data_IF_260234083466
#
_entry.id   IF_260234083466
#
_cell.length_a   1.000
_cell.length_b   1.000
_cell.length_c   1.000
_cell.angle_alpha   90.00
_cell.angle_beta   90.00
_cell.angle_gamma   90.00
#
_symmetry.space_group_name_H-M   'P 1'
#
loop_
_entity.id
_entity.type
_entity.pdbx_description
1 polymer ?
#
# COMPACT_ATOMS: atom_id res chain seq x y z
N UNK A 1 24.42 27.77 42.62
CA UNK A 1 24.16 26.10 42.51
C UNK A 1 22.99 26.47 41.46
N UNK A 2 23.57 26.26 40.03
CA UNK A 2 21.92 27.21 38.96
C UNK A 2 20.90 25.46 38.99
N UNK A 3 19.86 24.48 39.40
CA UNK A 3 19.39 23.49 38.93
C UNK A 3 18.74 23.38 37.68
N UNK A 4 19.30 23.25 36.90
CA UNK A 4 18.61 22.49 35.75
C UNK A 4 17.12 21.70 36.04
N UNK A 5 16.22 22.38 35.59
CA UNK A 5 14.78 21.68 35.46
C UNK A 5 14.87 21.25 34.53
N UNK A 6 14.89 19.70 34.18
CA UNK A 6 14.56 18.59 32.94
C UNK A 6 13.43 18.40 33.13
N UNK A 7 12.60 19.08 31.50
CA UNK A 7 11.21 19.07 31.09
C UNK A 7 11.37 17.61 30.54
N UNK A 8 10.40 17.08 31.18
CA UNK A 8 10.27 15.79 30.52
C UNK A 8 8.78 15.76 30.08
N UNK A 9 9.39 16.10 28.66
CA UNK A 9 7.89 15.95 27.43
C UNK A 9 7.24 14.59 27.56
N UNK A 10 6.01 14.24 28.17
CA UNK A 10 5.47 12.86 28.21
C UNK A 10 4.88 13.26 26.66
N UNK A 11 4.89 12.67 25.23
CA UNK A 11 4.56 12.18 24.51
C UNK A 11 3.17 11.35 24.71
N UNK A 12 2.10 11.91 24.94
CA UNK A 12 0.70 10.93 25.22
C UNK A 12 0.97 10.27 23.91
N UNK A 13 0.59 8.90 23.66
CA UNK A 13 0.39 8.32 22.79
C UNK A 13 -1.33 8.29 22.48
N UNK A 14 -2.01 8.99 21.54
CA UNK A 14 -3.19 9.01 20.93
C UNK A 14 -3.65 7.38 21.11
N UNK A 15 -5.18 7.03 21.78
CA UNK A 15 -5.53 5.71 21.59
C UNK A 15 -5.75 5.90 20.32
N UNK A 16 -5.08 4.14 19.68
CA UNK A 16 -6.22 3.86 18.50
C UNK A 16 -6.91 3.50 18.90
N UNK A 17 -8.48 4.30 18.02
CA UNK A 17 -9.60 3.68 18.36
C UNK A 17 -10.01 2.90 17.50
N UNK A 18 -10.43 1.33 18.02
CA UNK A 18 -11.07 0.76 17.64
C UNK A 18 -11.48 0.77 16.11
N UNK A 19 -12.03 0.53 14.91
CA UNK A 19 -12.76 0.79 14.25
C UNK A 19 -14.06 0.26 14.77
N UNK A 20 -15.35 0.67 15.32
CA UNK A 20 -16.77 -0.04 15.41
C UNK A 20 -17.07 -0.79 14.00
N UNK A 21 -16.93 -2.08 14.23
CA UNK A 21 -17.42 -2.85 13.07
C UNK A 21 -19.21 -2.97 13.25
N UNK A 22 -19.85 -2.34 13.89
CA UNK A 22 -21.01 -2.25 13.86
C UNK A 22 -21.59 -0.99 13.23
N UNK A 23 -20.84 -0.26 12.82
CA UNK A 23 -21.39 1.17 12.01
C UNK A 23 -20.78 1.54 10.60
N UNK A 24 -21.33 0.21 9.68
CA UNK A 24 -20.58 0.54 8.79
C UNK A 24 -22.17 1.51 7.46
N UNK A 25 -20.88 2.30 6.78
CA UNK A 25 -21.97 3.19 6.10
C UNK A 25 -23.20 2.63 5.41
N UNK A 26 -24.23 3.05 5.07
CA UNK A 26 -25.09 2.30 4.51
C UNK A 26 -24.85 1.86 2.76
N UNK A 27 -24.20 2.20 2.21
CA UNK A 27 -23.66 2.20 0.95
C UNK A 27 -22.42 1.22 0.82
N UNK A 28 -22.20 0.38 2.17
CA UNK A 28 -21.10 -0.46 2.37
C UNK A 28 -21.59 -1.51 2.73
N UNK A 29 -21.14 -2.68 1.62
CA UNK A 29 -21.68 -4.20 1.80
C UNK A 29 -21.37 -5.24 2.85
N UNK A 30 -21.99 -5.74 3.47
CA UNK A 30 -21.38 -6.50 4.92
C UNK A 30 -20.13 -7.22 4.46
N UNK A 31 -20.87 -8.13 3.51
CA UNK A 31 -19.57 -9.47 3.11
C UNK A 31 -18.58 -8.77 2.26
N UNK A 32 -18.18 -8.44 0.96
CA UNK A 32 -17.05 -7.54 0.26
C UNK A 32 -16.70 -6.06 1.33
N UNK A 33 -16.99 -5.63 2.18
CA UNK A 33 -16.92 -4.43 3.22
C UNK A 33 -16.27 -3.21 2.04
N UNK A 34 -16.90 -3.09 0.64
CA UNK A 34 -17.14 -1.63 0.24
C UNK A 34 -18.43 -1.74 -0.72
N UNK A 35 -18.26 -0.56 -1.45
CA UNK A 35 -19.49 -0.35 -2.27
C UNK A 35 -20.02 -1.54 -3.35
N UNK A 36 -19.33 -2.10 -3.63
CA UNK A 36 -19.45 -3.24 -4.42
C UNK A 36 -20.09 -4.20 -3.88
N UNK A 37 -21.18 -4.99 -4.16
CA UNK A 37 -21.76 -6.20 -3.67
C UNK A 37 -21.05 -7.74 -4.09
N UNK A 38 -21.22 -8.91 -3.44
CA UNK A 38 -20.79 -9.92 -3.29
C UNK A 38 -21.00 -9.91 -5.28
N UNK A 39 -20.23 -10.22 -6.01
CA UNK A 39 -20.08 -10.39 -7.42
C UNK A 39 -21.11 -12.39 -7.70
N UNK A 40 -21.62 -11.99 -8.44
CA UNK A 40 -22.26 -13.16 -9.41
C UNK A 40 -22.12 -13.21 -10.92
N UNK A 41 -22.26 -14.12 -11.68
CA UNK A 41 -22.14 -14.44 -12.47
C UNK A 41 -22.35 -13.46 -13.84
N UNK A 42 -23.60 -13.20 -13.30
CA UNK A 42 -24.62 -11.99 -13.66
C UNK A 42 -24.20 -11.13 -14.55
N UNK A 43 -23.32 -10.73 -13.50
CA UNK A 43 -22.45 -9.06 -13.47
C UNK A 43 -21.21 -8.67 -14.15
N UNK A 44 -20.99 -10.23 -14.95
CA UNK A 44 -19.48 -10.28 -15.59
C UNK A 44 -20.35 -10.88 -17.12
N UNK A 45 -19.56 -10.10 -17.73
CA UNK A 45 -19.10 -10.60 -19.23
C UNK A 45 -18.63 -12.66 -19.35
N UNK A 46 -18.84 -13.10 -20.25
CA UNK A 46 -18.30 -14.07 -20.49
C UNK A 46 -16.48 -14.49 -19.99
N UNK A 47 -15.76 -13.74 -19.84
CA UNK A 47 -14.46 -14.15 -19.98
C UNK A 47 -14.07 -13.88 -18.14
N UNK A 48 -14.94 -13.01 -17.41
CA UNK A 48 -15.16 -12.96 -16.35
C UNK A 48 -15.83 -14.04 -15.58
N UNK A 49 -16.96 -14.58 -16.10
CA UNK A 49 -17.66 -15.45 -15.84
C UNK A 49 -16.95 -16.67 -16.15
N UNK A 50 -16.12 -17.35 -17.00
CA UNK A 50 -14.76 -18.37 -17.12
C UNK A 50 -14.24 -18.41 -15.68
N UNK A 51 -13.58 -16.81 -15.54
CA UNK A 51 -13.03 -16.46 -14.48
C UNK A 51 -13.47 -16.80 -13.11
N UNK A 52 -14.35 -16.84 -13.10
CA UNK A 52 -15.10 -16.88 -12.04
C UNK A 52 -15.33 -18.34 -11.37
N UNK A 53 -15.89 -18.71 -12.20
CA UNK A 53 -16.31 -20.27 -12.47
C UNK A 53 -14.45 -20.96 -11.75
N UNK A 54 -13.66 -20.86 -12.69
CA UNK A 54 -12.42 -21.43 -12.40
C UNK A 54 -11.75 -21.48 -11.46
N UNK A 55 -12.24 -20.33 -10.48
CA UNK A 55 -11.56 -20.03 -9.13
C UNK A 55 -11.85 -20.50 -8.37
N UNK A 56 -12.20 -22.22 -7.48
CA UNK A 56 -12.37 -22.80 -6.18
C UNK A 56 -12.46 -21.70 -5.19
N UNK A 57 -11.17 -20.89 -5.12
CA UNK A 57 -10.98 -20.18 -3.85
C UNK A 57 -11.51 -18.49 -4.36
N UNK A 58 -12.15 -17.89 -5.43
CA UNK A 58 -12.54 -16.95 -5.50
C UNK A 58 -13.55 -16.33 -4.15
N UNK A 59 -13.32 -15.79 -3.21
CA UNK A 59 -14.41 -15.26 -2.22
C UNK A 59 -14.95 -13.91 -3.11
N UNK A 60 -16.15 -13.65 -2.55
CA UNK A 60 -16.31 -12.09 -3.13
C UNK A 60 -16.23 -11.67 -1.62
N UNK A 61 -15.11 -12.08 -0.90
CA UNK A 61 -14.37 -11.11 0.08
C UNK A 61 -13.93 -9.58 0.08
N UNK A 62 -13.17 -9.01 1.23
CA UNK A 62 -12.70 -7.46 0.76
C UNK A 62 -11.61 -7.75 0.62
N UNK A 63 -11.25 -6.93 -0.13
CA UNK A 63 -9.95 -6.37 -0.77
C UNK A 63 -10.31 -6.94 -2.53
N UNK A 64 -8.78 -6.06 -3.32
CA UNK A 64 -8.55 -6.40 -4.80
C UNK A 64 -9.73 -7.29 -5.62
N UNK A 65 -9.38 -8.60 -5.23
CA UNK A 65 -9.85 -9.09 -6.02
C UNK A 65 -11.49 -9.25 -7.02
N UNK A 66 -12.26 -8.60 -6.08
CA UNK A 66 -13.48 -8.42 -6.23
C UNK A 66 -13.75 -7.21 -6.80
N UNK A 67 -12.95 -6.47 -7.05
CA UNK A 67 -13.21 -5.47 -8.09
C UNK A 67 -12.38 -5.78 -9.52
N UNK A 68 -11.51 -6.51 -9.64
CA UNK A 68 -10.58 -6.83 -10.60
C UNK A 68 -10.85 -7.38 -11.34
N UNK A 69 -12.06 -8.78 -10.82
CA UNK A 69 -12.64 -9.41 -12.06
C UNK A 69 -13.74 -9.08 -12.80
N UNK A 70 -14.31 -7.92 -12.22
CA UNK A 70 -14.92 -6.84 -13.52
C UNK A 70 -14.25 -6.48 -14.71
N UNK A 71 -12.91 -6.53 -14.45
CA UNK A 71 -11.92 -5.97 -15.99
C UNK A 71 -10.87 -7.06 -15.99
N UNK A 72 -10.86 -8.53 -16.32
CA UNK A 72 -9.93 -9.23 -16.08
C UNK A 72 -9.06 -9.15 -16.86
N UNK A 73 -9.10 -8.71 -18.43
CA UNK A 73 -7.74 -8.32 -19.00
C UNK A 73 -6.40 -7.50 -18.32
N UNK A 74 -7.07 -6.08 -17.90
CA UNK A 74 -6.72 -5.20 -17.00
C UNK A 74 -5.41 -5.75 -15.67
N UNK A 75 -6.74 -6.77 -15.16
CA UNK A 75 -5.81 -7.63 -13.95
C UNK A 75 -4.53 -8.14 -14.19
N UNK A 76 -3.81 -8.91 -14.98
CA UNK A 76 -2.77 -9.29 -15.00
C UNK A 76 -1.52 -8.77 -15.99
N UNK A 77 -1.02 -7.73 -15.37
CA UNK A 77 -0.07 -6.83 -15.80
C UNK A 77 1.78 -7.36 -15.60
N UNK A 78 1.29 -9.05 -15.55
CA UNK A 78 2.28 -9.95 -15.52
C UNK A 78 3.27 -9.30 -14.58
N UNK A 79 3.36 -8.55 -13.83
CA UNK A 79 3.89 -8.07 -12.61
C UNK A 79 4.42 -9.23 -11.53
N UNK A 80 5.49 -9.39 -11.17
CA UNK A 80 5.86 -10.80 -10.59
C UNK A 80 5.95 -9.85 -8.98
N UNK A 81 4.91 -10.41 -7.98
CA UNK A 81 4.78 -9.77 -6.45
C UNK A 81 5.54 -10.84 -5.71
N UNK A 82 5.53 -10.31 -4.64
CA UNK A 82 5.92 -10.50 -3.47
C UNK A 82 7.56 -11.07 -3.55
N UNK A 83 7.93 -12.72 -3.10
CA UNK A 83 9.16 -13.32 -3.00
C UNK A 83 9.53 -13.80 -4.69
N UNK A 84 8.90 -13.80 -5.08
CA UNK A 84 8.82 -13.81 -6.77
C UNK A 84 9.36 -12.34 -7.54
N UNK A 85 9.65 -11.44 -6.63
CA UNK A 85 9.57 -10.01 -7.51
C UNK A 85 11.23 -10.01 -8.12
N UNK A 86 12.11 -9.36 -8.56
CA UNK A 86 13.00 -9.22 -9.52
C UNK A 86 14.09 -8.39 -8.89
N UNK A 87 12.99 -7.08 -7.90
CA UNK A 87 13.67 -6.17 -7.17
C UNK A 87 14.11 -6.53 -5.49
N UNK A 88 13.42 -7.88 -5.56
CA UNK A 88 13.46 -8.69 -4.04
C UNK A 88 12.38 -8.45 -2.98
N UNK A 89 12.31 -8.76 -2.04
CA UNK A 89 10.76 -9.27 -1.22
C UNK A 89 10.58 -7.75 -0.25
N UNK A 90 11.94 -7.42 0.17
CA UNK A 90 12.13 -6.41 1.02
C UNK A 90 12.29 -4.99 0.25
N UNK A 91 12.35 -4.91 -1.01
CA UNK A 91 12.46 -3.48 -1.98
C UNK A 91 10.72 -3.55 -2.55
N UNK A 92 10.58 -4.98 -2.62
CA UNK A 92 8.88 -5.02 -3.42
C UNK A 92 7.96 -4.44 -2.66
N UNK A 93 8.19 -4.84 -1.09
CA UNK A 93 7.36 -4.22 0.19
C UNK A 93 7.46 -2.69 0.15
N UNK A 94 8.70 -1.95 0.29
CA UNK A 94 8.98 -1.06 0.37
C UNK A 94 8.47 0.31 -0.94
N UNK A 95 8.67 0.10 -1.65
CA UNK A 95 7.85 0.26 -3.03
C UNK A 95 6.07 0.41 -3.01
N UNK A 96 5.72 -1.14 -2.32
CA UNK A 96 4.54 -0.97 -2.03
C UNK A 96 3.44 -0.01 -0.80
N UNK A 97 4.31 0.21 0.30
CA UNK A 97 4.45 0.93 1.30
C UNK A 97 4.54 2.21 1.04
N UNK A 98 5.53 3.06 0.25
CA UNK A 98 5.62 4.11 -0.37
C UNK A 98 4.16 4.36 -1.00
N UNK A 99 3.53 3.88 -2.39
CA UNK A 99 2.24 3.78 -2.83
C UNK A 99 1.31 4.06 -1.80
N UNK A 100 0.93 3.07 -1.25
CA UNK A 100 -0.34 3.28 -0.35
C UNK A 100 -0.20 4.85 0.81
N UNK A 101 0.92 5.19 1.24
CA UNK A 101 1.11 6.16 2.08
C UNK A 101 0.58 7.37 1.39
N UNK A 102 1.82 7.31 0.24
CA UNK A 102 1.40 8.60 -1.05
C UNK A 102 -0.04 8.84 -1.43
N UNK A 103 -0.92 7.97 -1.58
CA UNK A 103 -2.31 7.77 -1.74
C UNK A 103 -3.25 7.58 -0.78
N UNK A 104 -3.33 7.35 1.00
CA UNK A 104 -3.45 7.22 1.98
C UNK A 104 -4.27 5.92 1.50
N UNK A 105 -3.65 4.88 1.13
CA UNK A 105 -4.68 3.45 1.20
C UNK A 105 -4.21 2.37 2.15
N UNK A 106 -5.06 2.39 2.73
CA UNK A 106 -5.46 1.99 4.61
C UNK A 106 -5.21 0.55 4.05
N UNK A 107 -5.84 -0.30 3.05
CA UNK A 107 -6.32 -1.41 3.06
C UNK A 107 -4.66 -2.06 2.41
N UNK A 108 -4.24 -1.74 1.97
CA UNK A 108 -2.76 -2.00 1.18
C UNK A 108 -1.82 -1.84 2.15
N UNK A 109 -1.90 -0.46 2.55
CA UNK A 109 -0.96 -0.73 3.96
C UNK A 109 -1.15 -1.79 4.95
N UNK A 110 -2.09 -1.70 5.40
CA UNK A 110 -2.32 -3.02 6.66
C UNK A 110 -2.36 -4.27 6.07
N UNK A 111 -1.95 -4.65 4.44
CA UNK A 111 -1.42 -5.60 3.94
C UNK A 111 -0.36 -5.85 3.87
N UNK A 112 0.52 -4.94 3.75
CA UNK A 112 1.82 -4.95 2.88
C UNK A 112 3.02 -4.48 4.55
N UNK A 113 2.42 -3.94 5.56
CA UNK A 113 3.03 -3.41 6.82
C UNK A 113 3.80 -5.02 7.46
N UNK A 114 3.11 -5.83 8.09
CA UNK A 114 3.06 -6.76 8.29
C UNK A 114 4.36 -7.80 7.10
N UNK A 115 3.67 -7.79 6.50
CA UNK A 115 4.43 -8.45 5.29
C UNK A 115 5.89 -8.18 4.87
N UNK A 116 6.12 -6.57 5.12
CA UNK A 116 7.65 -6.22 5.17
C UNK A 116 8.22 -6.13 5.94
N UNK A 117 7.91 -6.27 7.43
CA UNK A 117 8.47 -6.67 8.50
C UNK A 117 9.10 -8.20 8.48
N UNK A 118 8.31 -9.48 7.77
CA UNK A 118 8.69 -10.34 7.52
C UNK A 118 9.86 -10.61 6.79
N UNK A 119 9.83 -9.50 5.87
CA UNK A 119 11.20 -9.49 4.75
C UNK A 119 12.10 -8.85 5.30
N UNK A 120 12.22 -8.36 6.27
CA UNK A 120 12.93 -7.40 6.32
C UNK A 120 13.67 -6.43 6.52
N UNK A 121 12.07 -5.65 6.51
CA UNK A 121 11.89 -4.32 6.01
C UNK A 121 12.03 -3.91 7.67
N UNK A 122 13.25 -3.02 8.00
CA UNK A 122 13.11 -2.26 9.36
C UNK A 122 12.20 -1.22 9.82
N UNK A 123 12.03 -1.15 10.97
CA UNK A 123 10.96 -0.62 11.87
C UNK A 123 11.11 1.18 11.16
N UNK A 124 12.32 1.46 11.42
CA UNK A 124 12.67 2.96 11.14
C UNK A 124 12.39 3.12 9.72
N UNK A 125 12.29 2.45 8.49
CA UNK A 125 12.46 2.37 6.95
C UNK A 125 10.80 2.99 6.91
N UNK A 126 10.29 1.60 8.04
CA UNK A 126 8.67 1.94 8.11
C UNK A 126 8.13 3.46 8.31
N UNK A 127 8.62 3.64 9.73
CA UNK A 127 8.17 4.70 10.06
C UNK A 127 8.45 6.08 9.10
N UNK A 128 9.28 6.43 8.96
CA UNK A 128 9.89 7.24 7.91
C UNK A 128 8.61 7.23 6.69
N UNK A 129 8.45 6.58 6.29
CA UNK A 129 7.26 6.32 5.22
C UNK A 129 6.22 6.29 6.03
N UNK A 130 5.80 5.58 6.89
CA UNK A 130 4.08 5.88 7.70
C UNK A 130 4.03 7.38 7.88
N UNK A 131 4.86 8.20 8.36
CA UNK A 131 4.95 9.20 9.24
C UNK A 131 5.75 10.70 8.08
N UNK A 132 5.67 10.23 6.86
CA UNK A 132 6.10 11.22 6.01
C UNK A 132 7.40 11.68 6.73
N UNK A 133 8.37 11.01 7.70
CA UNK A 133 9.49 11.39 8.33
C UNK A 133 10.70 12.08 7.54
N UNK A 134 11.50 12.45 7.45
CA UNK A 134 12.87 13.28 7.23
C UNK A 134 13.42 11.62 6.33
N UNK A 135 14.19 11.31 5.59
CA UNK A 135 14.75 9.76 4.90
C UNK A 135 16.61 10.05 5.59
N UNK A 136 16.92 11.09 6.50
CA UNK A 136 18.62 11.76 6.42
C UNK A 136 19.24 10.17 7.54
N UNK A 137 18.25 9.83 8.26
CA UNK A 137 18.80 8.45 9.11
C UNK A 137 18.89 7.35 8.40
N UNK A 138 18.45 7.11 7.57
CA UNK A 138 18.31 5.90 6.58
C UNK A 138 19.33 5.27 5.33
N UNK A 139 19.80 4.39 5.26
CA UNK A 139 20.44 3.88 3.78
C UNK A 139 20.20 5.16 2.84
N UNK A 140 21.63 4.97 2.32
CA UNK A 140 21.36 6.15 0.82
C UNK A 140 20.08 5.05 -0.35
N UNK A 141 20.45 3.93 -0.08
CA UNK A 141 19.35 3.37 -0.84
C UNK A 141 18.26 3.19 -1.03
N UNK A 142 17.72 2.98 0.50
CA UNK A 142 16.25 3.00 1.16
C UNK A 142 15.99 4.60 0.92
N UNK A 143 16.74 5.99 1.58
CA UNK A 143 16.19 7.14 1.24
C UNK A 143 15.74 7.25 -0.08
N UNK A 144 16.98 7.05 -1.47
CA UNK A 144 16.31 7.09 -2.38
C UNK A 144 15.43 6.87 -3.11
N UNK A 145 15.32 5.65 -2.79
CA UNK A 145 13.83 4.60 -2.88
C UNK A 145 12.51 5.61 -2.36
N UNK A 146 12.49 5.93 -1.52
CA UNK A 146 11.37 6.89 -0.74
C UNK A 146 11.36 7.99 -1.00
N UNK A 147 12.27 8.76 -1.82
CA UNK A 147 12.81 10.18 -2.20
C UNK A 147 12.37 10.04 -3.70
N UNK A 148 12.32 9.38 -4.13
CA UNK A 148 11.73 8.72 -5.36
C UNK A 148 10.74 8.54 -5.64
N UNK A 149 10.00 7.85 -4.41
CA UNK A 149 8.10 7.48 -4.81
C UNK A 149 7.42 8.99 -4.24
N UNK A 150 8.57 9.74 -3.63
CA UNK A 150 7.47 10.86 -2.66
C UNK A 150 7.72 11.97 -4.44
N UNK A 151 8.90 11.85 -5.07
CA UNK A 151 9.06 12.71 -6.15
C UNK A 151 7.75 12.63 -7.11
N UNK A 152 7.72 11.17 -7.72
CA UNK A 152 6.27 11.05 -8.72
C UNK A 152 5.17 11.10 -8.35
N UNK A 153 4.83 10.71 -6.60
CA UNK A 153 3.45 10.80 -6.42
C UNK A 153 2.83 12.35 -6.07
N UNK A 154 4.10 13.31 -5.69
CA UNK A 154 3.99 14.79 -4.87
C UNK A 154 4.28 15.56 -6.62
N UNK A 155 5.48 15.09 -6.73
CA UNK A 155 5.54 16.67 -7.59
C UNK A 155 5.25 16.15 -9.19
N UNK A 156 5.20 14.70 -9.10
CA UNK A 156 4.69 14.27 -10.75
C UNK A 156 6.20 14.34 -11.57
N UNK A 157 7.16 13.92 -11.10
CA UNK A 157 8.27 14.67 -12.12
C UNK A 157 9.49 13.84 -11.01
N UNK A 158 10.87 13.47 -11.49
CA UNK A 158 11.76 12.85 -11.18
C UNK A 158 13.07 13.60 -11.51
N UNK A 159 14.14 14.33 -10.90
CA UNK A 159 15.19 15.16 -11.21
C UNK A 159 16.15 13.87 -12.11
N UNK A 160 16.69 14.22 -12.97
CA UNK A 160 18.24 13.34 -13.06
C UNK A 160 19.07 13.07 -12.20
N UNK A 161 19.53 13.95 -11.41
CA UNK A 161 19.55 13.58 -10.51
C UNK A 161 18.91 12.42 -9.45
N UNK A 162 18.03 12.61 -9.02
CA UNK A 162 17.35 11.61 -8.60
C UNK A 162 17.23 10.09 -9.42
N UNK A 163 17.02 10.47 -10.94
CA UNK A 163 16.74 8.94 -11.46
C UNK A 163 19.03 8.42 -11.55
N UNK A 164 19.87 8.83 -11.85
CA UNK A 164 20.26 8.45 -11.68
C UNK A 164 20.83 8.17 -10.45
N UNK A 165 20.52 8.10 -9.19
CA UNK A 165 20.56 7.73 -8.06
C UNK A 165 19.90 6.26 -7.77
N UNK A 166 18.70 6.57 -8.57
CA UNK A 166 17.73 4.96 -8.27
C UNK A 166 18.85 4.53 -9.53
N UNK A 167 19.23 4.20 -10.88
CA UNK A 167 19.97 3.48 -11.96
C UNK A 167 20.90 2.76 -10.78
N UNK A 168 21.49 3.73 -10.01
CA UNK A 168 23.12 3.09 -9.22
C UNK A 168 22.87 1.77 -8.50
N UNK A 169 21.59 2.58 -7.53
CA UNK A 169 21.50 1.95 -6.62
C UNK A 169 20.49 0.14 -6.87
N UNK A 170 20.17 0.26 -8.17
CA UNK A 170 19.02 -0.46 -8.49
C UNK A 170 19.63 -1.31 -9.78
N UNK A 171 20.00 -0.38 -11.07
CA UNK A 171 20.41 -0.74 -11.81
C UNK A 171 18.85 -0.61 -12.82
N UNK A 172 19.20 -0.07 -14.32
CA UNK A 172 17.77 0.61 -15.19
C UNK A 172 16.90 -0.73 -15.06
N UNK A 173 17.20 -1.54 -15.16
CA UNK A 173 16.05 -2.54 -15.12
C UNK A 173 15.53 -2.75 -14.13
N UNK A 174 15.53 -2.77 -12.74
CA UNK A 174 14.83 -2.74 -11.64
C UNK A 174 14.08 -1.56 -10.93
N UNK A 175 15.32 -0.53 -11.60
CA UNK A 175 14.43 0.69 -11.59
C UNK A 175 12.77 1.02 -12.09
N UNK A 176 12.80 0.53 -13.64
CA UNK A 176 11.63 0.17 -14.15
C UNK A 176 10.81 -0.72 -13.25
N UNK A 177 11.34 -1.70 -13.26
CA UNK A 177 10.23 -2.75 -12.22
C UNK A 177 9.67 -2.14 -11.22
N UNK A 178 10.34 -1.11 -10.51
CA UNK A 178 10.16 -0.97 -9.13
C UNK A 178 8.89 0.76 -9.68
N UNK A 179 8.92 0.96 -10.64
CA UNK A 179 7.91 2.11 -11.14
C UNK A 179 6.91 1.20 -11.57
N UNK A 180 6.69 0.13 -12.03
CA UNK A 180 5.56 -1.05 -12.78
C UNK A 180 5.00 -1.03 -11.16
N UNK A 181 5.58 -1.78 -10.27
CA UNK A 181 4.92 -1.98 -8.83
C UNK A 181 4.51 -0.87 -8.80
N UNK A 182 4.70 0.31 -8.00
CA UNK A 182 4.15 1.26 -7.73
C UNK A 182 2.70 2.20 -8.83
N UNK A 183 3.12 1.71 -10.18
CA UNK A 183 2.11 2.04 -10.93
C UNK A 183 1.16 1.33 -10.57
N UNK A 184 0.95 -0.39 -10.21
CA UNK A 184 -0.30 -1.14 -9.89
C UNK A 184 -0.67 -1.52 -8.83
N UNK A 185 0.38 -0.57 -7.87
CA UNK A 185 -0.33 -0.64 -6.40
C UNK A 185 -0.82 0.79 -6.32
N UNK A 186 -0.41 1.73 -7.09
CA UNK A 186 -1.23 3.17 -7.29
C UNK A 186 -2.85 2.96 -8.20
N UNK A 187 -2.74 1.76 -9.22
CA UNK A 187 -4.43 1.55 -9.67
C UNK A 187 -4.93 0.66 -8.70
N UNK A 188 -4.58 -0.46 -8.12
CA UNK A 188 -5.08 -0.95 -7.03
C UNK A 188 -5.63 -0.23 -5.95
N UNK A 189 -4.83 0.38 -5.48
CA UNK A 189 -5.63 1.49 -4.36
C UNK A 189 -6.17 2.79 -4.35
N UNK A 190 -6.28 2.97 -6.19
CA UNK A 190 -7.19 3.97 -6.74
C UNK A 190 -8.97 3.81 -6.55
N UNK A 191 -9.12 2.27 -7.04
CA UNK A 191 -10.00 1.60 -7.39
C UNK A 191 -10.62 1.14 -5.74
N UNK A 192 -9.59 0.82 -4.64
CA UNK A 192 -10.11 0.65 -3.57
C UNK A 192 -10.57 1.84 -2.94
N UNK A 193 -9.99 3.05 -2.74
CA UNK A 193 -10.47 4.25 -2.73
C UNK A 193 -11.51 4.19 -2.78
N UNK A 194 -12.34 4.44 -4.52
CA UNK A 194 -13.05 4.47 -4.51
C UNK A 194 -14.55 4.26 -4.49
N UNK A 195 -14.37 2.65 -4.42
CA UNK A 195 -15.52 1.91 -4.00
C UNK A 195 -15.43 2.00 -1.99
N UNK A 196 -14.68 2.75 -1.55
CA UNK A 196 -14.73 2.74 -0.54
C UNK A 196 -14.30 1.32 0.64
N UNK A 197 -13.34 0.82 0.10
CA UNK A 197 -12.27 -0.21 0.67
C UNK A 197 -12.14 -0.45 2.25
N UNK A 198 -13.15 -1.20 3.22
CA UNK A 198 -12.96 -0.95 4.95
C UNK A 198 -11.85 -2.30 5.25
N UNK A 199 -11.04 -2.55 5.61
CA UNK A 199 -10.35 -3.33 6.54
C UNK A 199 -11.45 -4.82 6.91
N UNK A 200 -11.12 -5.83 7.27
CA UNK A 200 -11.51 -7.11 7.59
C UNK A 200 -11.55 -7.13 8.56
N UNK A 201 -12.71 -7.75 9.22
CA UNK A 201 -12.75 -7.65 10.94
C UNK A 201 -11.38 -8.49 11.47
N UNK A 202 -10.89 -7.93 11.96
CA UNK A 202 -9.71 -8.21 13.03
C UNK A 202 -8.28 -7.55 12.39
N UNK A 203 -8.17 -7.26 11.11
CA UNK A 203 -7.69 -6.38 10.97
C UNK A 203 -7.01 -5.01 11.19
N UNK A 204 -6.13 -4.67 11.99
CA UNK A 204 -5.88 -3.76 12.44
C UNK A 204 -5.12 -2.22 11.42
N UNK A 205 -6.02 -1.24 11.82
CA UNK A 205 -5.94 -0.17 10.83
C UNK A 205 -4.44 0.49 11.18
N UNK A 206 -3.50 -0.07 10.04
CA UNK A 206 -2.09 0.63 10.81
C UNK A 206 -1.09 1.76 10.25
N UNK A 207 -2.06 2.86 9.10
CA UNK A 207 -1.86 3.73 8.37
C UNK A 207 -2.11 4.94 8.94
N UNK A 208 -1.91 5.51 10.27
CA UNK A 208 -2.82 6.72 10.65
C UNK A 208 -2.95 8.16 9.50
N UNK A 209 -3.92 8.66 9.63
CA UNK A 209 -4.36 9.68 8.46
C UNK A 209 -3.24 10.51 9.10
N UNK A 210 -2.60 11.56 8.40
CA UNK A 210 -1.74 12.40 8.69
C UNK A 210 -2.85 13.91 8.30
N UNK A 211 -2.67 15.03 9.51
CA UNK A 211 -2.88 16.45 8.65
C UNK A 211 -2.18 17.07 7.28
N UNK A 212 -2.72 17.55 6.67
CA UNK A 212 -2.21 18.16 5.62
C UNK A 212 -1.74 19.42 5.55
#
# INVERSE_FOLDING_TARGET
>A
MRMIRLCVLLLAALPVVPQDQNSLPRDIHPVTLSRLSPVTAGDLGEEGQRLLAARTNFTSGPGPSHVTIYSPRERDLGIPTGERSPVGPRYFQLAVLITAREIDQQYEWSAHEPAGRRQGLEQVVIDVVKYNRNVAALSDKDATLITFGRALFREHRVSSELWEKMVSHFGRQRTVQIMMIMGEYFRVGFMLNAIDQHLPPGREALLPRLER
#
